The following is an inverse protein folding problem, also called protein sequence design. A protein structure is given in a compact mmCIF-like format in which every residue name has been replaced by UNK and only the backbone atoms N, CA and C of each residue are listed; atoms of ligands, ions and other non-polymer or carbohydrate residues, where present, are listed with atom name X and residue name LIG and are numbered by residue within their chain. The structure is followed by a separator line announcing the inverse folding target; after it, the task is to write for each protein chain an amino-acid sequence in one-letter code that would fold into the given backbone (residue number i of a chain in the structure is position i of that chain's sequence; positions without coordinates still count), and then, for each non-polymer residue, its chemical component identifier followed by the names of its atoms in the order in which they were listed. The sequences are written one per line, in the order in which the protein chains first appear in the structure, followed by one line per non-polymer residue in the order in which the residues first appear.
data_IF_025281901048
#
_entry.id   IF_025281901048
#
_cell.length_a   1.000
_cell.length_b   1.000
_cell.length_c   1.000
_cell.angle_alpha   90.00
_cell.angle_beta   90.00
_cell.angle_gamma   90.00
#
_symmetry.space_group_name_H-M   'P 1'
#
loop_
_entity.id
_entity.type
_entity.pdbx_description
1 polymer ?
#
# COMPACT_ATOMS: atom_id res chain seq x y z
N UNK A 1 -8.59 13.67 -7.95
CA UNK A 1 -9.65 13.28 -7.79
C UNK A 1 -9.89 12.35 -6.95
N UNK A 2 -8.96 11.36 -6.71
CA UNK A 2 -8.89 10.39 -5.56
C UNK A 2 -8.74 11.18 -4.09
N UNK A 3 -8.32 12.25 -3.69
CA UNK A 3 -8.39 13.08 -2.53
C UNK A 3 -9.72 13.60 -2.44
N UNK A 4 -10.39 14.08 -3.30
CA UNK A 4 -12.09 14.91 -3.09
C UNK A 4 -12.72 13.23 -2.88
N UNK A 5 -12.31 12.25 -3.71
CA UNK A 5 -13.65 11.27 -3.45
C UNK A 5 -13.21 10.48 -1.95
N UNK A 6 -12.10 10.36 -1.63
CA UNK A 6 -11.68 9.78 0.01
C UNK A 6 -12.11 11.06 1.07
N UNK A 7 -11.94 12.32 0.50
CA UNK A 7 -12.86 13.53 1.57
C UNK A 7 -14.71 13.37 1.55
N UNK A 8 -14.94 13.12 0.32
CA UNK A 8 -16.47 12.68 0.29
C UNK A 8 -17.11 11.31 1.13
N UNK A 9 -15.96 10.33 1.19
CA UNK A 9 -16.37 8.93 1.89
C UNK A 9 -16.00 9.39 3.49
N UNK A 10 -15.64 10.01 3.91
CA UNK A 10 -15.11 10.21 5.00
C UNK A 10 -16.03 11.01 5.53
N UNK A 11 -16.88 11.99 5.03
CA UNK A 11 -17.84 12.79 5.57
C UNK A 11 -19.33 12.23 5.62
N UNK A 12 -19.72 11.40 4.23
CA UNK A 12 -20.68 10.55 4.11
C UNK A 12 -21.06 9.07 4.57
N UNK A 13 -21.16 9.20 5.96
CA UNK A 13 -20.99 7.99 6.93
C UNK A 13 -22.07 6.89 6.77
N UNK A 14 -23.21 7.32 6.39
CA UNK A 14 -24.55 6.51 5.86
C UNK A 14 -24.51 5.74 4.72
N UNK A 15 -23.64 6.77 3.77
CA UNK A 15 -23.56 5.72 2.32
C UNK A 15 -22.39 4.59 2.77
N UNK A 16 -21.27 5.00 2.86
CA UNK A 16 -20.60 3.94 3.15
C UNK A 16 -20.67 2.43 4.11
N UNK A 17 -21.93 2.79 4.81
CA UNK A 17 -22.75 1.31 5.97
C UNK A 17 -23.50 0.80 5.39
N UNK A 18 -24.30 1.43 3.86
CA UNK A 18 -25.30 0.89 3.15
C UNK A 18 -25.15 0.12 2.51
N UNK A 19 -25.61 -1.21 2.77
CA UNK A 19 -25.99 -2.32 1.31
C UNK A 19 -26.46 -2.00 0.48
N UNK A 20 -26.41 -1.74 -0.82
CA UNK A 20 -25.16 -2.25 -1.83
C UNK A 20 -24.72 -0.95 -2.45
N UNK A 21 -24.53 0.19 -1.70
CA UNK A 21 -23.90 1.62 -1.79
C UNK A 21 -22.81 1.70 -1.64
N UNK A 22 -22.18 1.32 -0.35
CA UNK A 22 -20.87 0.61 0.42
C UNK A 22 -19.58 -0.28 -0.99
N UNK A 23 -20.16 -1.08 -1.76
CA UNK A 23 -19.73 -1.67 -2.85
C UNK A 23 -19.53 -1.22 -3.80
N UNK A 24 -20.68 0.13 -4.33
CA UNK A 24 -20.43 0.82 -5.82
C UNK A 24 -19.24 2.09 -5.49
N UNK A 25 -19.01 2.14 -4.01
CA UNK A 25 -18.22 3.27 -3.39
C UNK A 25 -16.96 2.69 -3.69
N UNK A 26 -16.75 1.55 -2.79
CA UNK A 26 -15.25 1.16 -2.89
C UNK A 26 -15.07 0.33 -4.53
N UNK A 27 -15.56 -0.15 -5.08
CA UNK A 27 -15.76 0.01 -6.92
C UNK A 27 -15.26 0.96 -7.55
N UNK A 28 -15.68 1.95 -7.27
CA UNK A 28 -15.51 3.34 -7.76
C UNK A 28 -14.04 3.95 -7.05
N UNK A 29 -13.42 3.66 -6.09
CA UNK A 29 -11.95 4.04 -5.95
C UNK A 29 -11.19 3.36 -6.50
N UNK A 30 -11.48 1.50 -6.39
CA UNK A 30 -10.39 0.95 -7.12
C UNK A 30 -10.27 1.48 -8.32
N UNK A 31 -11.52 1.59 -9.02
CA UNK A 31 -11.44 2.25 -10.36
C UNK A 31 -10.37 3.31 -10.52
N UNK A 32 -10.64 4.33 -9.97
CA UNK A 32 -9.92 5.23 -10.18
C UNK A 32 -8.31 5.51 -9.83
N UNK A 33 -8.04 4.64 -9.05
CA UNK A 33 -6.87 4.22 -8.35
C UNK A 33 -6.35 3.67 -9.68
N UNK A 34 -7.10 2.72 -10.35
CA UNK A 34 -6.18 1.70 -11.16
C UNK A 34 -6.87 2.17 -12.84
N UNK A 35 -7.14 2.88 -13.24
CA UNK A 35 -7.04 4.12 -14.23
C UNK A 35 -5.51 4.82 -13.90
N UNK A 36 -5.42 5.12 -12.55
CA UNK A 36 -4.30 6.03 -12.60
C UNK A 36 -2.82 5.50 -12.75
N UNK A 37 -2.93 4.24 -12.26
CA UNK A 37 -1.71 2.92 -12.19
C UNK A 37 -2.18 2.48 -14.13
N UNK A 38 -2.40 2.41 -14.62
CA UNK A 38 -3.23 2.18 -16.08
C UNK A 38 -2.13 2.84 -16.54
N UNK A 39 -2.52 4.70 -16.56
CA UNK A 39 -1.70 5.18 -17.48
C UNK A 39 -0.74 5.73 -16.80
N UNK A 40 0.17 5.70 -15.89
CA UNK A 40 1.45 5.73 -15.78
C UNK A 40 2.22 4.52 -16.25
N UNK A 41 1.61 3.28 -16.21
CA UNK A 41 2.24 2.07 -16.79
C UNK A 41 2.35 2.28 -18.38
N UNK A 42 1.41 2.94 -19.08
CA UNK A 42 1.06 2.99 -20.54
C UNK A 42 2.91 3.77 -21.37
N UNK A 43 3.61 4.51 -20.14
CA UNK A 43 5.24 5.12 -20.20
C UNK A 43 6.38 4.15 -19.67
N UNK A 44 5.60 2.67 -19.53
CA UNK A 44 6.76 1.91 -19.17
C UNK A 44 6.77 0.54 -19.72
N UNK A 45 7.76 -0.22 -19.85
CA UNK A 45 7.98 -1.54 -20.87
C UNK A 45 6.85 -2.35 -20.24
N UNK A 46 6.04 -3.22 -20.69
CA UNK A 46 5.26 -4.39 -20.36
C UNK A 46 6.45 -5.14 -19.41
N UNK A 47 7.53 -6.04 -19.78
CA UNK A 47 8.18 -6.82 -19.02
C UNK A 47 8.97 -5.78 -17.94
N UNK A 48 8.95 -4.53 -17.31
CA UNK A 48 9.62 -4.07 -16.47
C UNK A 48 8.62 -3.47 -15.46
N UNK A 49 7.23 -3.37 -15.66
CA UNK A 49 5.93 -3.26 -15.06
C UNK A 49 5.38 -4.45 -14.44
N UNK A 50 5.94 -5.67 -15.16
CA UNK A 50 5.33 -7.40 -14.53
C UNK A 50 6.09 -7.36 -13.83
N UNK A 51 7.63 -7.18 -13.37
CA UNK A 51 8.47 -7.58 -12.59
C UNK A 51 8.32 -6.87 -11.50
N UNK A 52 8.11 -5.39 -12.17
CA UNK A 52 7.81 -4.51 -10.80
C UNK A 52 6.56 -4.93 -9.69
N UNK A 53 5.35 -4.90 -10.24
CA UNK A 53 4.15 -5.87 -9.74
C UNK A 53 4.57 -6.87 -9.03
N UNK A 54 5.31 -8.00 -9.73
CA UNK A 54 5.66 -9.13 -8.94
C UNK A 54 6.79 -8.84 -7.67
N UNK A 55 7.26 -8.21 -7.71
CA UNK A 55 8.26 -7.74 -6.55
C UNK A 55 7.12 -6.92 -5.44
N UNK A 56 6.65 -5.74 -5.81
CA UNK A 56 6.01 -5.25 -4.85
C UNK A 56 4.85 -6.08 -4.42
N UNK A 57 4.08 -7.11 -4.79
CA UNK A 57 2.82 -7.92 -4.40
C UNK A 57 3.89 -9.09 -3.53
N UNK A 58 5.36 -9.73 -3.93
CA UNK A 58 5.64 -10.42 -2.80
C UNK A 58 6.39 -9.53 -1.63
N UNK A 59 6.61 -8.16 -1.71
CA UNK A 59 6.87 -7.14 -0.16
C UNK A 59 5.72 -7.50 0.19
N UNK A 60 4.70 -7.02 -0.53
CA UNK A 60 3.40 -6.91 0.41
C UNK A 60 2.44 -7.82 0.98
N UNK A 61 2.83 -8.94 0.13
CA UNK A 61 2.72 -10.62 1.10
C UNK A 61 4.27 -10.73 2.46
N UNK A 62 5.27 -10.46 2.26
CA UNK A 62 5.91 -10.77 3.23
C UNK A 62 5.76 -10.13 4.78
N UNK A 63 5.08 -8.76 4.12
CA UNK A 63 4.76 -7.70 5.33
C UNK A 63 3.28 -7.90 5.84
N UNK A 64 2.69 -8.35 4.98
CA UNK A 64 1.02 -8.84 5.85
C UNK A 64 0.97 -10.30 6.24
N UNK A 65 1.85 -10.92 5.88
CA UNK A 65 2.63 -12.16 6.86
C UNK A 65 2.88 -11.96 8.14
N UNK A 66 3.86 -11.20 7.74
CA UNK A 66 4.55 -10.83 9.16
C UNK A 66 3.91 -9.92 10.52
N UNK A 67 3.04 -9.15 9.61
CA UNK A 67 1.79 -8.42 10.90
C UNK A 67 1.05 -9.55 11.35
N UNK A 68 0.71 -10.16 10.46
CA UNK A 68 -0.58 -11.66 11.20
C UNK A 68 0.25 -12.16 12.36
N UNK A 69 1.60 -12.59 12.36
CA UNK A 69 2.46 -12.82 13.21
C UNK A 69 2.64 -12.37 14.61
N UNK A 70 1.43 -12.28 15.35
CA UNK A 70 1.00 -11.41 16.64
C UNK A 70 2.20 -11.64 17.83
N UNK A 71 3.44 -12.42 17.55
CA UNK A 71 4.39 -13.19 18.35
C UNK A 71 5.47 -11.52 18.30
N UNK A 72 5.39 -10.96 17.81
CA UNK A 72 6.50 -9.70 17.45
C UNK A 72 5.74 -8.47 17.63
N UNK A 73 5.60 -8.01 18.90
CA UNK A 73 5.11 -6.26 19.25
C UNK A 73 6.33 -5.60 19.24
N UNK A 74 6.90 -5.10 18.14
CA UNK A 74 8.00 -3.95 18.14
C UNK A 74 7.34 -2.83 18.09
N UNK A 75 7.44 -2.49 18.90
CA UNK A 75 7.87 -0.64 19.06
C UNK A 75 7.68 -0.59 17.59
N UNK A 76 6.61 0.64 17.15
CA UNK A 76 6.74 1.35 15.45
C UNK A 76 7.55 1.66 14.70
N UNK A 77 9.09 2.17 15.54
CA UNK A 77 9.85 2.04 15.16
C UNK A 77 11.23 0.64 14.43
N UNK A 78 10.86 0.16 15.20
CA UNK A 78 11.57 -1.48 15.19
C UNK A 78 10.54 -1.91 14.05
N UNK A 79 9.78 -1.81 14.08
CA UNK A 79 9.18 -2.98 12.93
C UNK A 79 9.25 -2.07 11.80
N UNK A 80 9.33 -0.84 11.86
CA UNK A 80 9.65 0.48 10.09
C UNK A 80 11.36 -0.01 9.72
N UNK A 81 11.95 -0.09 10.69
CA UNK A 81 13.43 -0.21 10.08
C UNK A 81 13.75 -2.02 9.69
N UNK A 82 12.87 -2.82 10.21
CA UNK A 82 13.56 -4.06 9.59
C UNK A 82 12.69 -4.16 8.50
N UNK A 83 11.62 -3.71 8.15
CA UNK A 83 11.06 -3.85 6.51
C UNK A 83 12.35 -2.89 5.91
N UNK A 84 12.16 -2.01 6.25
CA UNK A 84 13.17 -1.12 5.76
C UNK A 84 14.79 -2.03 5.26
N UNK A 85 14.80 -2.65 5.67
CA UNK A 85 16.10 -3.36 5.97
C UNK A 85 15.48 -4.57 5.21
N UNK A 86 14.69 -5.31 5.37
CA UNK A 86 14.17 -6.17 4.10
C UNK A 86 14.17 -5.62 2.42
N UNK A 87 13.35 -4.68 2.42
CA UNK A 87 13.38 -3.96 1.33
C UNK A 87 14.57 -3.65 0.70
N UNK A 88 15.52 -3.09 1.27
CA UNK A 88 16.83 -2.48 0.74
C UNK A 88 17.63 -4.23 0.08
N UNK A 89 17.37 -5.20 0.90
CA UNK A 89 17.69 -6.71 0.76
C UNK A 89 17.61 -6.90 -0.63
N UNK A 90 16.25 -6.32 -0.77
CA UNK A 90 15.32 -7.22 -2.02
C UNK A 90 16.04 -6.36 -3.24
N UNK A 91 15.74 -5.30 -3.07
CA UNK A 91 16.12 -3.69 -4.16
C UNK A 91 18.12 -4.16 -4.32
N UNK A 92 18.61 -5.13 -3.51
CA UNK A 92 20.22 -5.03 -3.96
C UNK A 92 20.21 -6.09 -4.43
N UNK A 93 19.34 -7.30 -3.84
CA UNK A 93 19.46 -8.34 -4.62
C UNK A 93 19.09 -7.97 -6.61
N UNK A 94 17.59 -7.56 -6.55
CA UNK A 94 17.00 -7.14 -7.72
C UNK A 94 17.89 -6.36 -8.44
N UNK A 95 19.04 -5.67 -7.91
CA UNK A 95 19.99 -4.70 -8.72
C UNK A 95 21.02 -5.41 -9.11
N UNK A 96 21.65 -6.14 -8.51
CA UNK A 96 22.88 -7.30 -8.92
C UNK A 96 22.89 -7.70 -10.32
N UNK A 97 20.98 -8.36 -10.52
CA UNK A 97 20.42 -8.96 -11.53
C UNK A 97 20.10 -8.24 -12.77
N UNK A 98 19.94 -6.84 -12.42
CA UNK A 98 19.50 -5.80 -13.24
C UNK A 98 20.21 -4.90 -13.57
N UNK A 99 21.55 -4.42 -13.18
CA UNK A 99 22.27 -3.61 -13.17
C UNK A 99 22.84 -3.88 -14.78
N UNK A 100 22.83 -4.10 -15.19
CA UNK A 100 22.89 -4.70 -17.03
C UNK A 100 21.16 -3.37 -17.88
N UNK A 101 20.46 -3.48 -17.26
CA UNK A 101 18.89 -3.28 -17.75
C UNK A 101 18.63 -2.17 -17.51
N UNK A 102 18.85 -1.49 -16.13
CA UNK A 102 18.00 0.22 -15.71
C UNK A 102 19.11 0.74 -14.79
N UNK A 103 19.33 1.89 -14.93
CA UNK A 103 20.13 2.78 -14.65
C UNK A 103 20.12 2.85 -13.35
N UNK A 104 21.13 2.74 -12.81
CA UNK A 104 21.08 2.85 -11.45
C UNK A 104 20.27 3.78 -10.13
N UNK A 105 20.17 5.39 -10.96
CA UNK A 105 18.88 6.14 -10.31
C UNK A 105 17.98 6.13 -10.31
N UNK A 106 17.40 4.82 -10.87
CA UNK A 106 16.22 4.45 -11.10
C UNK A 106 15.63 3.56 -9.77
N UNK A 107 16.78 2.52 -9.80
CA UNK A 107 16.76 1.75 -8.44
C UNK A 107 16.63 2.17 -7.28
N UNK A 108 17.27 3.43 -7.03
CA UNK A 108 17.64 4.19 -5.92
C UNK A 108 16.27 5.14 -5.86
N UNK A 109 15.69 5.73 -6.62
CA UNK A 109 14.01 6.17 -6.32
C UNK A 109 13.19 4.79 -6.33
N UNK A 110 13.46 3.91 -6.93
CA UNK A 110 12.32 3.02 -6.33
C UNK A 110 12.42 2.35 -4.87
N UNK A 111 13.52 2.22 -4.51
CA UNK A 111 13.94 1.87 -3.16
C UNK A 111 13.80 3.20 -2.19
N UNK A 112 13.72 4.18 -2.76
CA UNK A 112 13.18 5.01 -1.78
C UNK A 112 11.82 5.25 -1.65
N UNK A 113 10.95 5.08 -2.73
CA UNK A 113 9.41 5.40 -2.96
C UNK A 113 8.96 4.24 -1.86
N UNK A 114 9.33 3.13 -2.42
CA UNK A 114 9.17 1.87 -1.58
C UNK A 114 8.93 2.15 -0.39
N UNK A 115 10.59 2.53 0.07
CA UNK A 115 10.70 2.46 1.85
C UNK A 115 9.44 3.43 2.09
N UNK A 116 9.05 4.62 1.54
CA UNK A 116 8.20 5.40 1.83
C UNK A 116 6.85 4.63 2.19
N UNK A 117 6.15 3.88 1.05
CA UNK A 117 5.24 3.14 1.16
C UNK A 117 5.18 2.24 2.31
N UNK A 118 5.73 1.62 2.10
CA UNK A 118 6.10 1.03 3.55
C UNK A 118 5.27 1.24 5.05
N UNK A 119 6.50 2.57 5.53
CA UNK A 119 5.55 3.03 6.62
C UNK A 119 4.63 3.42 6.64
N UNK A 120 4.08 4.12 5.55
CA UNK A 120 2.83 4.31 5.27
C UNK A 120 1.72 3.32 5.51
N UNK A 121 2.33 1.98 4.61
CA UNK A 121 1.50 0.68 4.91
C UNK A 121 1.69 -0.11 6.09
N UNK A 122 2.89 -0.13 7.28
CA UNK A 122 2.69 -0.22 8.45
C UNK A 122 1.60 0.99 9.26
N UNK A 123 1.75 1.89 9.38
CA UNK A 123 0.48 3.03 9.88
C UNK A 123 -0.95 2.64 9.88
N UNK A 124 -1.24 2.27 8.26
CA UNK A 124 -2.75 2.07 7.97
C UNK A 124 -2.88 0.66 8.48
N UNK A 125 -1.99 -0.44 8.35
CA UNK A 125 -2.15 -1.41 8.96
C UNK A 125 -2.65 -1.69 10.70
N UNK A 126 -1.90 -1.01 11.20
CA UNK A 126 -1.26 -0.94 12.60
C UNK A 126 -3.13 -0.06 13.25
N UNK A 127 -3.34 1.18 12.22
CA UNK A 127 -4.41 1.87 12.33
C UNK A 127 -5.82 1.27 12.37
N UNK A 128 -6.06 -0.01 11.63
CA UNK A 128 -6.69 -0.90 11.43
C UNK A 128 -6.85 -2.46 12.29
N UNK A 129 -6.00 -2.41 12.76
CA UNK A 129 -5.43 -3.55 13.94
C UNK A 129 -5.10 -3.12 15.26
N UNK A 130 -4.89 -2.28 15.66
CA UNK A 130 -4.83 -1.60 16.70
C UNK A 130 -5.82 -1.27 17.58
N UNK A 131 -6.82 -2.08 18.36
CA UNK A 131 -8.33 -1.24 19.28
C UNK A 131 -7.66 -0.78 20.08
N UNK A 132 -6.80 -0.09 20.47
CA UNK A 132 -5.93 0.39 21.85
C UNK A 132 -5.88 1.81 22.00
N UNK A 133 -6.05 2.89 20.39
CA UNK A 133 -6.08 4.11 20.50
C UNK A 133 -6.66 4.41 19.16
N UNK A 134 -7.85 4.98 19.36
CA UNK A 134 -8.53 6.31 18.52
C UNK A 134 -9.05 6.24 17.41
N UNK A 135 -9.80 4.91 17.07
CA UNK A 135 -10.72 4.94 16.29
C UNK A 135 -11.23 3.79 16.49
N UNK A 136 -12.65 3.32 16.64
CA UNK A 136 -12.88 1.64 16.58
C UNK A 136 -13.21 1.93 15.05
N UNK A 137 -12.29 1.41 14.22
CA UNK A 137 -13.16 0.33 12.73
C UNK A 137 -13.91 -0.71 13.06
N UNK A 138 -15.15 -0.46 13.30
CA UNK A 138 -16.28 -1.14 13.16
C UNK A 138 -16.43 -2.16 11.84
N UNK A 139 -16.54 -3.52 12.25
CA UNK A 139 -16.79 -3.60 11.15
C UNK A 139 -16.97 -3.40 9.84
N UNK A 140 -18.17 -2.41 10.15
CA UNK A 140 -19.45 -2.12 9.31
C UNK A 140 -18.66 -0.82 8.58
N UNK A 141 -17.38 -0.71 9.31
CA UNK A 141 -16.19 0.63 8.14
C UNK A 141 -15.20 0.07 7.15
N UNK A 142 -15.40 -1.54 6.84
CA UNK A 142 -14.07 -2.27 6.04
C UNK A 142 -14.57 -1.26 4.58
N UNK A 143 -15.09 -0.45 4.17
CA UNK A 143 -14.73 0.15 3.00
C UNK A 143 -13.70 1.48 3.09
N UNK A 144 -14.11 1.71 4.68
CA UNK A 144 -12.94 2.93 5.02
C UNK A 144 -11.50 2.23 5.24
N UNK A 145 -11.14 1.16 5.79
CA UNK A 145 -10.72 0.41 6.29
C UNK A 145 -9.42 -0.15 4.88
N UNK A 146 -10.39 -0.04 3.46
CA UNK A 146 -9.83 -0.61 2.38
C UNK A 146 -9.21 0.41 1.91
N UNK A 147 -10.12 1.77 2.19
CA UNK A 147 -9.27 2.58 1.04
C UNK A 147 -7.91 3.19 1.92
N UNK A 148 -8.44 3.45 3.47
CA UNK A 148 -6.62 3.59 3.59
C UNK A 148 -6.02 3.00 3.63
N UNK A 149 -5.97 1.58 3.31
CA UNK A 149 -5.05 0.79 2.86
C UNK A 149 -4.34 1.41 1.53
N UNK A 150 -5.20 1.21 0.47
CA UNK A 150 -5.29 2.10 -0.98
C UNK A 150 -5.11 3.54 -1.07
N UNK A 151 -4.93 4.22 -0.20
CA UNK A 151 -4.11 5.16 -0.48
C UNK A 151 -3.40 5.41 0.48
N UNK A 152 -2.43 4.18 0.82
CA UNK A 152 -1.22 4.18 1.61
C UNK A 152 -0.14 4.35 0.05
N UNK A 153 -0.90 3.66 -0.80
CA UNK A 153 -0.17 3.16 -1.99
C UNK A 153 -0.57 4.25 -2.56
N UNK A 154 -1.40 5.17 -3.43
CA UNK A 154 -1.26 6.29 -3.91
C UNK A 154 -0.88 7.34 -3.32
N UNK A 155 0.41 7.94 -3.73
CA UNK A 155 0.29 9.60 -2.78
C UNK A 155 -0.12 10.20 -2.48
#
# INVERSE_FOLDING_TARGET
MIVIYNVVIVLCKNARRKFPVNIYLLLAGNLSEGILFGIVSSYFGTFSILLGAGIALLVCFIIVAFRLQTRFDFDGLGTSLFQGLAVLVLFALAGTFLNGIFPIVHVCFACLGTLLYLCRFVDAIQSIVSCTHKIPVSPDDYVLASLVIFSAAGF
#
